data_IF_247887166605
#
_entry.id   IF_247887166605
#
_cell.length_a   1.000
_cell.length_b   1.000
_cell.length_c   1.000
_cell.angle_alpha   90.00
_cell.angle_beta   90.00
_cell.angle_gamma   90.00
#
_symmetry.space_group_name_H-M   'P 1'
#
loop_
_entity.id
_entity.type
_entity.pdbx_description
1 polymer ?
#
# COMPACT_ATOMS: atom_id res chain seq x y z
N UNK A 1 -13.03 -14.47 4.72
CA UNK A 1 -12.21 -14.73 3.90
C UNK A 1 -13.20 -15.61 3.12
N UNK A 2 -13.91 -15.35 1.74
CA UNK A 2 -14.58 -16.25 1.10
C UNK A 2 -13.44 -17.33 -0.11
N UNK A 3 -13.72 -18.57 -0.06
CA UNK A 3 -12.95 -19.49 -0.48
C UNK A 3 -13.41 -19.30 -2.39
N UNK A 4 -12.33 -19.58 -3.11
CA UNK A 4 -12.62 -19.83 -4.80
C UNK A 4 -13.72 -20.33 -4.92
N UNK A 5 -14.58 -21.29 -4.09
CA UNK A 5 -15.71 -22.12 -4.19
C UNK A 5 -17.25 -21.17 -4.01
N UNK A 6 -16.80 -20.27 -2.71
CA UNK A 6 -17.63 -19.35 -2.62
C UNK A 6 -18.31 -18.50 -2.97
N UNK A 7 -17.57 -18.56 -4.05
CA UNK A 7 -17.98 -17.15 -5.50
C UNK A 7 -18.79 -18.21 -6.18
N UNK A 8 -19.85 -17.53 -7.30
CA UNK A 8 -20.42 -17.90 -8.44
C UNK A 8 -19.28 -17.80 -9.49
N UNK A 9 -20.24 -18.95 -10.09
CA UNK A 9 -19.39 -20.31 -11.12
C UNK A 9 -20.28 -18.90 -12.05
N UNK A 10 -19.22 -18.22 -13.11
CA UNK A 10 -19.51 -18.12 -14.16
C UNK A 10 -19.42 -18.53 -15.54
N UNK A 11 -19.52 -19.22 -16.28
CA UNK A 11 -18.50 -19.60 -17.33
C UNK A 11 -18.27 -18.03 -18.57
N UNK A 12 -16.82 -17.53 -18.51
CA UNK A 12 -16.18 -17.00 -19.12
C UNK A 12 -15.17 -16.99 -19.86
N UNK A 13 -14.58 -16.87 -20.91
CA UNK A 13 -13.61 -16.46 -21.49
C UNK A 13 -12.10 -15.77 -21.24
N UNK A 14 -12.63 -14.89 -19.68
CA UNK A 14 -11.80 -14.38 -19.53
C UNK A 14 -11.05 -14.94 -17.66
N UNK A 15 -10.76 -13.76 -16.43
CA UNK A 15 -10.37 -14.33 -15.62
C UNK A 15 -11.87 -14.65 -14.82
N UNK A 16 -12.28 -16.48 -14.18
CA UNK A 16 -13.18 -16.77 -13.78
C UNK A 16 -13.54 -16.21 -12.25
N UNK A 17 -11.95 -15.82 -11.88
CA UNK A 17 -12.13 -15.14 -10.48
C UNK A 17 -12.66 -13.83 -10.17
N UNK A 18 -12.19 -12.67 -11.35
CA UNK A 18 -12.81 -11.29 -11.38
C UNK A 18 -14.51 -11.46 -11.75
N UNK A 19 -14.55 -12.28 -12.73
CA UNK A 19 -15.71 -12.47 -12.83
C UNK A 19 -16.87 -12.94 -12.00
N UNK A 20 -16.36 -13.59 -11.15
CA UNK A 20 -17.47 -14.46 -9.78
C UNK A 20 -17.02 -13.28 -8.75
N UNK A 21 -16.22 -12.61 -8.50
CA UNK A 21 -16.07 -11.58 -7.97
C UNK A 21 -17.49 -10.62 -8.20
N UNK A 22 -17.40 -10.30 -9.57
CA UNK A 22 -18.20 -9.06 -9.88
C UNK A 22 -19.60 -9.93 -9.91
N UNK A 23 -19.64 -11.06 -9.95
CA UNK A 23 -21.24 -11.42 -10.01
C UNK A 23 -21.43 -11.62 -8.91
N UNK A 24 -21.13 -12.02 -7.56
CA UNK A 24 -21.18 -11.94 -6.13
C UNK A 24 -21.37 -10.19 -5.78
N UNK A 25 -21.25 -9.27 -5.95
CA UNK A 25 -21.27 -7.81 -6.08
C UNK A 25 -22.62 -7.55 -6.59
N UNK A 26 -22.41 -8.36 -7.72
CA UNK A 26 -24.12 -8.05 -8.36
C UNK A 26 -25.36 -8.24 -7.82
N UNK A 27 -25.38 -10.05 -6.90
CA UNK A 27 -26.24 -10.53 -6.30
C UNK A 27 -26.22 -9.80 -5.40
N UNK A 28 -25.57 -9.79 -4.24
CA UNK A 28 -25.87 -8.98 -3.15
C UNK A 28 -26.70 -7.33 -3.46
N UNK A 29 -25.81 -6.47 -4.45
CA UNK A 29 -26.46 -5.42 -4.87
C UNK A 29 -28.21 -5.98 -5.20
N UNK A 30 -28.49 -6.35 -6.23
CA UNK A 30 -29.74 -6.76 -6.08
C UNK A 30 -30.46 -6.89 -4.92
N UNK A 31 -30.09 -8.13 -4.14
CA UNK A 31 -30.97 -8.33 -3.01
C UNK A 31 -31.08 -7.33 -1.85
N UNK A 32 -29.91 -6.24 -1.92
CA UNK A 32 -29.93 -5.27 -1.21
C UNK A 32 -31.03 -3.81 -1.68
N UNK A 33 -31.01 -3.50 -2.78
CA UNK A 33 -31.67 -2.55 -3.38
C UNK A 33 -33.55 -3.44 -3.00
N UNK A 34 -33.80 -4.27 -3.31
CA UNK A 34 -34.95 -4.53 -3.36
C UNK A 34 -35.57 -4.29 -1.70
N UNK A 35 -34.23 -4.58 -0.91
CA UNK A 35 -34.69 -4.19 1.20
C UNK A 35 -34.55 -3.20 1.47
N UNK A 36 -33.70 -2.00 0.68
CA UNK A 36 -33.24 -0.56 0.59
C UNK A 36 -34.80 0.12 1.05
N UNK A 37 -34.53 0.91 2.02
CA UNK A 37 -35.52 1.88 2.65
C UNK A 37 -35.44 3.38 1.66
N UNK A 38 -36.21 3.78 1.98
CA UNK A 38 -36.02 5.66 1.10
C UNK A 38 -35.03 6.26 1.71
N UNK A 39 -33.58 6.90 1.07
CA UNK A 39 -32.77 7.50 1.81
C UNK A 39 -31.62 6.33 2.19
N UNK A 40 -31.71 5.44 2.48
CA UNK A 40 -30.76 4.68 3.09
C UNK A 40 -29.42 4.53 1.55
N UNK A 41 -28.28 4.89 1.93
CA UNK A 41 -27.16 4.63 1.08
C UNK A 41 -26.49 3.15 1.56
N UNK A 42 -26.09 2.48 0.06
CA UNK A 42 -25.66 1.03 -0.29
C UNK A 42 -24.06 1.85 -0.51
N UNK A 43 -23.44 0.88 0.69
CA UNK A 43 -22.16 0.66 0.84
C UNK A 43 -21.35 -0.67 0.72
N UNK A 44 -20.27 -0.48 -0.51
CA UNK A 44 -19.49 -1.87 -0.68
C UNK A 44 -18.10 -2.00 0.40
N UNK A 45 -17.79 -2.85 0.80
CA UNK A 45 -16.15 -3.10 1.50
C UNK A 45 -16.04 -4.38 1.01
N UNK A 46 -14.54 -3.82 0.15
CA UNK A 46 -13.76 -4.89 -0.41
C UNK A 46 -12.29 -5.06 0.15
N UNK A 47 -12.02 -6.43 0.47
CA UNK A 47 -9.94 -6.63 0.48
C UNK A 47 -9.39 -7.12 -0.65
N UNK A 48 -9.26 -6.37 -2.04
CA UNK A 48 -9.03 -6.98 -3.40
C UNK A 48 -8.50 -6.06 -3.96
N UNK A 49 -7.22 -6.12 -4.90
CA UNK A 49 -7.26 -5.59 -6.23
C UNK A 49 -7.74 -5.47 -7.13
N UNK A 50 -7.90 -4.21 -7.48
CA UNK A 50 -8.67 -3.47 -8.70
C UNK A 50 -7.76 -3.07 -9.77
N UNK A 51 -7.87 -3.05 -10.82
CA UNK A 51 -6.94 -2.81 -12.14
C UNK A 51 -6.70 -1.83 -12.16
N UNK A 52 -6.07 -0.79 -12.67
CA UNK A 52 -5.78 0.32 -12.67
C UNK A 52 -5.18 0.75 -11.18
N UNK A 53 -4.82 0.36 -10.03
CA UNK A 53 -4.61 0.75 -9.28
C UNK A 53 -3.10 1.08 -9.37
N UNK A 54 -2.87 1.77 -8.77
CA UNK A 54 -0.96 1.96 -8.47
C UNK A 54 -0.55 1.37 -7.62
N UNK A 55 0.44 0.24 -7.36
CA UNK A 55 1.31 -0.01 -6.66
C UNK A 55 2.74 -0.02 -6.30
N UNK A 56 3.62 0.48 -5.23
CA UNK A 56 4.96 0.79 -4.98
C UNK A 56 5.62 -0.27 -5.59
N UNK A 57 6.17 -0.17 -6.78
CA UNK A 57 6.87 -1.07 -7.81
C UNK A 57 8.31 -2.13 -6.95
N UNK A 58 8.55 -1.61 -5.32
CA UNK A 58 10.06 -1.99 -4.58
C UNK A 58 8.85 -2.56 -3.18
N UNK A 59 7.89 -2.74 -2.78
CA UNK A 59 7.08 -2.71 -1.90
C UNK A 59 6.45 -3.85 -2.15
N UNK A 60 7.16 -4.72 -0.85
CA UNK A 60 7.39 -6.56 -0.74
C UNK A 60 5.96 -6.94 0.47
N UNK A 61 5.28 -5.32 0.85
CA UNK A 61 4.06 -5.64 1.95
C UNK A 61 3.02 -5.46 1.35
N UNK A 62 2.94 -5.47 -0.04
CA UNK A 62 1.41 -5.73 -0.83
C UNK A 62 1.69 -6.69 -1.67
N UNK A 63 0.96 -8.27 -1.73
CA UNK A 63 0.99 -8.98 -2.22
C UNK A 63 0.84 -8.67 -3.14
N UNK A 64 1.26 -8.49 -4.71
CA UNK A 64 1.50 -8.21 -5.89
C UNK A 64 1.18 -9.96 -6.61
N UNK A 65 0.36 -9.87 -7.24
CA UNK A 65 -0.52 -11.16 -8.07
C UNK A 65 0.44 -10.69 -9.20
N UNK A 66 1.19 -11.85 -9.54
CA UNK A 66 1.95 -11.61 -10.22
C UNK A 66 1.31 -12.47 -11.97
N UNK A 67 1.48 -11.13 -12.60
CA UNK A 67 0.49 -11.80 -13.92
C UNK A 67 -0.78 -11.02 -14.17
N UNK A 68 -1.32 -10.41 -12.98
CA UNK A 68 -2.65 -9.62 -12.88
C UNK A 68 -4.12 -10.31 -12.81
N UNK A 69 -4.04 -11.74 -12.58
CA UNK A 69 -5.06 -12.77 -12.64
C UNK A 69 -6.31 -12.62 -11.56
N UNK A 70 -5.49 -11.99 -10.38
CA UNK A 70 -6.40 -11.48 -8.94
C UNK A 70 -6.78 -10.19 -9.22
N UNK A 71 -6.56 -9.54 -10.36
CA UNK A 71 -7.51 -8.06 -10.58
C UNK A 71 -8.61 -8.07 -10.72
N UNK A 72 -9.44 -7.53 -9.69
CA UNK A 72 -10.96 -7.18 -10.34
C UNK A 72 -11.28 -6.19 -10.94
N UNK A 73 -12.23 -5.69 -12.29
CA UNK A 73 -12.22 -4.55 -13.06
C UNK A 73 -13.16 -3.93 -12.07
N UNK A 74 -12.63 -2.21 -12.04
CA UNK A 74 -13.78 -1.39 -10.97
C UNK A 74 -15.58 -1.47 -11.68
N UNK A 75 -15.40 -2.11 -12.96
CA UNK A 75 -16.92 -2.28 -13.57
C UNK A 75 -17.70 -2.77 -12.31
N UNK A 76 -17.29 -4.04 -11.25
CA UNK A 76 -17.92 -4.99 -10.44
C UNK A 76 -18.83 -4.25 -9.67
N UNK A 77 -17.92 -2.71 -9.48
CA UNK A 77 -18.52 -2.01 -8.42
C UNK A 77 -19.73 -1.59 -9.10
N UNK A 78 -20.92 -1.25 -9.21
CA UNK A 78 -22.21 -0.94 -9.47
C UNK A 78 -21.79 0.54 -9.18
N UNK A 79 -22.45 1.65 -10.20
CA UNK A 79 -22.91 3.25 -9.77
C UNK A 79 -23.69 3.19 -8.89
N UNK A 80 -24.85 2.05 -8.41
CA UNK A 80 -26.15 2.27 -7.52
C UNK A 80 -25.04 2.00 -6.23
N UNK A 81 -24.01 2.23 -5.92
CA UNK A 81 -23.22 1.83 -4.54
C UNK A 81 -23.12 3.20 -4.12
N UNK A 82 -23.07 3.83 -3.20
CA UNK A 82 -23.39 5.51 -3.31
C UNK A 82 -21.35 5.49 -2.82
N UNK A 83 -21.16 4.65 -2.04
CA UNK A 83 -19.34 4.67 -1.81
C UNK A 83 -18.61 3.34 -1.68
N UNK A 84 -17.93 2.86 -2.58
CA UNK A 84 -17.11 1.60 -2.14
C UNK A 84 -15.42 1.58 -1.83
N UNK A 85 -15.61 1.60 -0.32
CA UNK A 85 -14.42 1.34 0.33
C UNK A 85 -13.49 -0.36 0.34
N UNK A 86 -12.46 0.41 -0.18
CA UNK A 86 -11.81 -0.80 -0.84
C UNK A 86 -10.21 -0.91 0.40
N UNK A 87 -9.74 -2.07 0.52
CA UNK A 87 -8.27 -2.35 1.27
C UNK A 87 -7.85 -3.16 0.28
N UNK A 88 -6.53 -3.67 1.17
CA UNK A 88 -5.07 -4.23 0.23
C UNK A 88 -4.11 -3.57 -0.03
N UNK A 89 -4.53 -2.23 -0.92
CA UNK A 89 -3.65 -1.45 -1.74
C UNK A 89 -3.10 0.03 -0.72
N UNK A 90 -2.22 0.08 -0.13
CA UNK A 90 -2.02 1.00 1.15
C UNK A 90 -1.73 2.27 0.83
N UNK A 91 -1.78 2.94 -0.74
CA UNK A 91 -1.61 3.88 -1.84
C UNK A 91 -2.95 4.27 -1.36
N UNK A 92 -3.22 5.70 -0.96
CA UNK A 92 -4.36 6.06 -0.78
C UNK A 92 -4.41 6.64 -2.46
N UNK A 93 -5.89 6.15 -3.16
CA UNK A 93 -6.02 6.37 -4.62
C UNK A 93 -7.47 5.98 -4.89
N UNK A 94 -8.01 6.45 -6.23
CA UNK A 94 -9.34 6.57 -6.37
C UNK A 94 -8.99 5.20 -7.89
N UNK A 95 -10.17 4.35 -7.37
CA UNK A 95 -10.09 3.40 -8.81
C UNK A 95 -10.95 4.15 -9.96
N UNK A 96 -9.71 3.90 -11.07
CA UNK A 96 -10.20 4.45 -12.59
C UNK A 96 -10.62 6.06 -12.54
N UNK A 97 -10.00 6.90 -11.49
CA UNK A 97 -11.14 8.12 -11.32
C UNK A 97 -12.54 8.16 -10.77
N UNK A 98 -12.89 7.16 -10.29
CA UNK A 98 -13.91 7.21 -9.49
C UNK A 98 -13.80 7.57 -8.31
N UNK A 99 -14.64 8.54 -7.96
CA UNK A 99 -14.57 9.03 -6.49
C UNK A 99 -15.14 8.41 -5.48
N UNK A 100 -15.84 8.04 -5.84
CA UNK A 100 -16.41 6.47 -4.60
C UNK A 100 -16.30 5.15 -4.42
N UNK A 101 -15.08 5.15 -5.27
CA UNK A 101 -14.63 3.87 -5.50
C UNK A 101 -13.24 4.53 -4.71
N UNK A 102 -12.64 4.07 -3.88
CA UNK A 102 -11.00 3.90 -3.35
C UNK A 102 -10.55 3.52 -2.21
N UNK A 103 -9.19 3.58 -2.43
CA UNK A 103 -8.53 2.83 -1.73
C UNK A 103 -7.73 3.83 0.02
N UNK A 104 -8.48 3.88 1.05
CA UNK A 104 -7.84 4.85 1.71
C UNK A 104 -6.76 4.71 2.18
N UNK A 105 -5.95 3.95 1.62
CA UNK A 105 -4.41 3.48 1.66
C UNK A 105 -4.24 2.42 3.01
N UNK A 106 -3.24 2.88 3.80
CA UNK A 106 -2.80 2.42 5.04
C UNK A 106 -2.71 3.60 6.23
N UNK A 107 -3.41 3.82 7.32
CA UNK A 107 -3.09 4.73 8.51
C UNK A 107 -1.57 5.29 8.39
N UNK A 108 -0.95 4.35 8.46
CA UNK A 108 0.74 4.31 8.99
C UNK A 108 1.59 3.43 7.90
N UNK A 109 2.34 4.10 7.76
CA UNK A 109 3.94 3.58 6.56
C UNK A 109 3.59 1.73 7.22
N UNK A 110 3.90 1.35 6.15
CA UNK A 110 4.06 -0.45 6.56
C UNK A 110 5.40 -0.68 5.92
N UNK A 111 6.06 0.02 5.28
CA UNK A 111 7.47 -0.13 4.82
C UNK A 111 8.56 1.09 4.48
N UNK A 112 9.36 0.85 4.38
CA UNK A 112 10.25 2.36 4.01
C UNK A 112 9.69 2.63 2.44
N UNK A 113 9.16 1.74 1.71
CA UNK A 113 8.81 2.30 0.01
C UNK A 113 7.86 3.08 0.33
N UNK A 114 6.96 3.15 1.45
CA UNK A 114 5.39 3.74 1.42
C UNK A 114 6.03 5.41 2.33
N UNK A 115 7.47 5.55 2.60
CA UNK A 115 7.88 7.11 3.56
C UNK A 115 7.12 8.07 2.78
N UNK A 116 7.26 8.09 1.39
CA UNK A 116 6.55 9.55 0.56
C UNK A 116 5.07 9.35 0.60
N UNK A 117 4.05 8.58 1.09
CA UNK A 117 3.06 8.70 1.17
C UNK A 117 2.26 9.14 1.83
N UNK A 118 1.29 10.19 1.64
CA UNK A 118 0.38 10.50 2.59
C UNK A 118 -0.47 9.57 3.14
N UNK A 119 -0.47 9.26 4.81
CA UNK A 119 -1.15 8.08 5.54
C UNK A 119 -2.03 8.80 6.11
N UNK A 120 -3.58 7.82 5.91
CA UNK A 120 -4.43 8.70 6.86
C UNK A 120 -5.77 7.73 6.54
N UNK A 121 -6.96 8.35 7.06
CA UNK A 121 -8.43 7.45 6.55
C UNK A 121 -9.03 8.43 5.57
N UNK A 122 -9.88 7.70 4.83
CA UNK A 122 -11.17 8.75 4.04
C UNK A 122 -12.25 8.58 4.92
N UNK A 123 -13.22 9.82 5.14
CA UNK A 123 -13.96 10.22 5.48
C UNK A 123 -15.25 10.72 4.83
N UNK A 124 -16.23 10.11 4.55
CA UNK A 124 -17.47 10.10 4.07
C UNK A 124 -19.03 10.43 4.71
N UNK A 125 -18.95 11.48 4.06
CA UNK A 125 -20.70 12.04 4.24
C UNK A 125 -22.14 11.90 3.51
N UNK A 126 -22.87 11.32 4.04
CA UNK A 126 -23.73 10.72 3.15
C UNK A 126 -25.15 11.68 3.45
N UNK A 127 -26.16 11.39 2.43
CA UNK A 127 -27.61 12.37 2.57
C UNK A 127 -28.20 11.99 1.65
N UNK A 128 -29.46 11.48 1.82
CA UNK A 128 -30.59 11.40 0.46
C UNK A 128 -29.61 10.05 0.08
N UNK A 129 -29.49 9.20 0.55
CA UNK A 129 -29.27 8.08 0.07
C UNK A 129 -27.47 7.79 -1.04
N UNK A 130 -27.05 9.21 -1.04
CA UNK A 130 -25.57 9.32 -1.18
C UNK A 130 -24.45 9.89 -0.68
N UNK A 131 -23.66 9.33 -1.26
CA UNK A 131 -22.48 10.25 -0.46
C UNK A 131 -21.90 11.42 -1.34
N UNK A 132 -21.96 12.75 0.02
CA UNK A 132 -21.87 14.15 -0.30
C UNK A 132 -21.10 14.78 -0.32
N UNK A 133 -19.87 13.85 0.64
CA UNK A 133 -18.55 14.92 0.67
C UNK A 133 -17.84 13.47 1.08
N UNK A 134 -16.42 13.52 0.35
CA UNK A 134 -15.40 12.44 0.55
C UNK A 134 -14.24 12.87 0.67
N UNK A 135 -13.95 13.15 1.82
CA UNK A 135 -12.97 14.31 2.46
C UNK A 135 -11.87 13.21 2.79
N UNK A 136 -10.54 13.53 2.77
CA UNK A 136 -9.14 12.60 3.03
C UNK A 136 -8.12 13.34 4.58
N UNK A 137 -8.58 12.29 5.61
CA UNK A 137 -7.73 12.65 7.30
C UNK A 137 -6.85 12.17 7.18
N UNK A 138 -6.06 12.88 7.69
CA UNK A 138 -4.34 12.86 7.99
C UNK A 138 -3.90 11.63 8.98
N UNK A 139 -3.28 10.90 8.80
CA UNK A 139 -2.62 10.72 10.22
C UNK A 139 -1.41 10.92 10.37
N UNK A 140 -0.89 11.63 11.53
CA UNK A 140 0.49 12.04 11.92
C UNK A 140 1.38 10.85 12.15
N UNK A 141 2.37 11.45 11.27
CA UNK A 141 3.18 9.95 11.59
C UNK A 141 4.53 10.67 13.15
N UNK A 142 4.45 9.86 13.25
CA UNK A 142 5.47 10.23 15.17
C UNK A 142 6.42 10.05 14.87
N UNK A 143 6.68 8.51 14.08
CA UNK A 143 7.92 8.37 13.77
C UNK A 143 8.40 8.26 12.41
N UNK A 144 9.65 9.10 12.27
CA UNK A 144 10.06 9.42 10.84
C UNK A 144 10.52 8.19 10.66
N UNK A 145 10.17 7.70 8.94
CA UNK A 145 11.09 6.68 8.17
C UNK A 145 12.60 7.43 7.58
N UNK A 146 13.45 6.97 7.12
CA UNK A 146 14.48 7.47 6.77
C UNK A 146 15.38 6.90 6.36
N UNK A 147 16.04 6.95 4.61
CA UNK A 147 17.03 5.64 4.23
C UNK A 147 18.08 6.25 3.81
N UNK A 148 19.18 5.90 4.29
CA UNK A 148 20.36 5.98 3.60
C UNK A 148 21.12 4.84 2.94
N UNK A 149 21.41 5.53 1.70
CA UNK A 149 21.47 6.76 1.11
C UNK A 149 19.45 7.45 0.87
N UNK A 150 19.31 8.39 0.70
CA UNK A 150 17.99 8.35 0.47
C UNK A 150 17.77 8.76 -0.90
N UNK A 151 18.48 7.93 -1.92
CA UNK A 151 18.07 7.70 -3.32
C UNK A 151 18.88 6.25 -3.45
N UNK A 152 19.10 5.70 -4.44
CA UNK A 152 20.01 4.47 -4.78
C UNK A 152 21.15 3.97 -3.80
N UNK A 153 21.40 2.67 -3.34
CA UNK A 153 22.51 2.18 -2.76
C UNK A 153 23.67 2.92 -3.32
N UNK A 154 24.91 2.62 -2.23
CA UNK A 154 25.90 3.52 -2.61
C UNK A 154 27.01 2.13 -1.91
N UNK A 155 28.31 2.74 -2.05
CA UNK A 155 29.42 2.10 -1.61
C UNK A 155 29.56 1.97 -0.25
N UNK A 156 30.02 0.92 0.87
CA UNK A 156 30.21 1.43 1.96
C UNK A 156 31.15 2.34 2.46
N UNK A 157 31.87 2.98 1.65
CA UNK A 157 32.62 4.12 2.19
C UNK A 157 31.40 5.51 2.12
N UNK A 158 31.08 5.49 1.44
CA UNK A 158 30.08 6.50 1.02
C UNK A 158 28.89 6.22 2.01
N UNK A 159 28.13 5.14 2.55
CA UNK A 159 27.20 5.01 3.60
C UNK A 159 27.79 5.19 5.01
N UNK A 160 28.91 4.92 5.23
CA UNK A 160 29.63 5.12 6.27
C UNK A 160 29.66 6.70 6.74
N UNK A 161 30.51 7.41 5.61
CA UNK A 161 30.51 9.02 5.56
C UNK A 161 29.11 9.42 5.75
N UNK A 162 28.18 9.61 5.00
CA UNK A 162 26.39 9.77 5.27
C UNK A 162 26.39 9.72 6.79
N UNK A 163 26.45 8.17 7.25
CA UNK A 163 26.13 7.55 8.74
C UNK A 163 27.06 8.84 9.79
N UNK A 164 27.95 9.13 9.94
CA UNK A 164 28.42 9.94 10.30
C UNK A 164 28.57 11.60 10.26
N UNK A 165 27.96 11.53 9.52
CA UNK A 165 27.64 13.49 8.80
C UNK A 165 26.13 13.38 10.15
N UNK A 166 25.21 12.18 10.05
CA UNK A 166 24.00 12.30 10.68
C UNK A 166 23.67 13.37 11.77
N UNK A 167 23.01 14.11 11.95
CA UNK A 167 22.95 14.89 13.17
C UNK A 167 22.01 14.33 14.38
N UNK A 168 22.28 14.37 15.26
CA UNK A 168 21.89 13.78 16.34
C UNK A 168 20.52 13.87 16.83
N UNK A 169 19.38 13.46 16.87
CA UNK A 169 18.25 13.60 16.54
C UNK A 169 17.68 14.18 18.23
N UNK A 170 16.77 15.07 18.44
CA UNK A 170 16.18 14.96 19.50
C UNK A 170 14.53 14.28 19.33
N UNK A 171 14.16 14.06 20.45
CA UNK A 171 12.75 13.41 20.62
C UNK A 171 12.55 11.72 19.86
N UNK A 172 11.68 11.17 19.14
CA UNK A 172 11.18 9.90 18.72
C UNK A 172 12.26 9.28 17.79
N UNK A 173 13.43 8.54 18.24
CA UNK A 173 14.16 8.44 17.14
C UNK A 173 13.57 7.64 16.02
N UNK A 174 13.87 8.29 14.50
CA UNK A 174 13.88 7.68 13.45
C UNK A 174 13.99 6.12 13.20
N UNK A 175 13.10 5.52 12.55
CA UNK A 175 13.56 4.73 11.78
C UNK A 175 14.30 4.73 10.79
N UNK A 176 15.75 4.11 11.09
CA UNK A 176 16.50 3.99 9.13
C UNK A 176 16.58 2.61 8.95
N UNK A 177 16.62 2.80 7.34
CA UNK A 177 16.97 1.45 6.51
C UNK A 177 18.38 1.92 5.76
N UNK A 178 19.67 1.20 6.10
CA UNK A 178 20.32 1.80 5.73
C UNK A 178 20.68 0.67 4.31
N UNK A 179 21.38 1.50 2.97
CA UNK A 179 21.13 0.78 1.24
C UNK A 179 22.71 0.93 1.01
N UNK A 180 23.00 -0.67 0.67
CA UNK A 180 24.47 -0.81 0.26
C UNK A 180 24.96 -1.22 -1.03
N UNK A 181 25.47 -0.78 -1.82
CA UNK A 181 25.72 -1.34 -2.63
C UNK A 181 27.22 -2.16 -2.90
N UNK A 182 27.28 -3.49 -3.12
CA UNK A 182 28.50 -4.76 -2.57
C UNK A 182 28.74 -5.13 -3.94
N UNK A 183 30.26 -4.98 -3.96
CA UNK A 183 30.77 -5.94 -4.89
C UNK A 183 30.49 -7.74 -4.49
N UNK A 184 31.31 -7.74 -2.98
CA UNK A 184 31.43 -8.46 -2.56
C UNK A 184 30.83 -8.49 -1.56
N UNK A 185 30.54 -9.75 -0.80
CA UNK A 185 30.27 -9.45 0.84
C UNK A 185 31.26 -9.01 2.00
N UNK A 186 30.80 -8.47 2.83
CA UNK A 186 31.34 -7.91 3.92
C UNK A 186 31.28 -8.04 5.23
N UNK A 187 31.15 -8.55 5.93
CA UNK A 187 30.89 -9.22 7.44
C UNK A 187 30.72 -8.71 7.91
N UNK A 188 31.99 -7.50 8.39
CA UNK A 188 31.80 -6.34 9.31
C UNK A 188 30.90 -5.29 8.75
N UNK A 189 30.63 -4.93 7.65
CA UNK A 189 29.69 -3.70 8.14
C UNK A 189 28.62 -3.28 8.54
N UNK A 190 28.33 -4.78 9.15
CA UNK A 190 26.53 -4.66 10.16
C UNK A 190 27.41 -3.48 11.03
N UNK A 191 28.72 -4.38 11.79
CA UNK A 191 29.56 -3.57 13.22
C UNK A 191 29.57 -2.45 12.78
N UNK A 192 30.08 -1.99 11.98
CA UNK A 192 30.27 -0.75 11.03
C UNK A 192 29.49 0.35 11.33
N UNK A 193 27.74 0.06 10.57
CA UNK A 193 27.20 0.66 10.07
C UNK A 193 26.56 0.76 12.08
N UNK A 194 26.38 0.34 12.90
CA UNK A 194 26.88 0.19 14.17
C UNK A 194 26.94 1.23 15.05
N UNK A 195 28.27 0.85 14.97
CA UNK A 195 29.38 2.18 15.36
C UNK A 195 29.05 3.17 15.35
N UNK A 196 28.74 3.55 13.59
CA UNK A 196 28.61 5.07 13.66
C UNK A 196 26.71 5.52 13.85
N UNK A 197 26.37 4.90 14.28
CA UNK A 197 25.10 5.15 14.66
C UNK A 197 25.14 5.40 16.49
N UNK A 198 26.30 4.82 17.18
CA UNK A 198 26.42 4.55 18.36
C UNK A 198 25.74 5.69 19.65
N UNK A 199 26.23 7.02 19.12
CA UNK A 199 26.24 8.17 19.51
C UNK A 199 24.93 8.93 18.85
N UNK A 200 24.02 8.23 18.44
CA UNK A 200 22.71 9.16 17.46
C UNK A 200 21.61 8.51 17.85
N UNK A 201 20.66 9.04 18.08
CA UNK A 201 19.27 8.60 18.18
C UNK A 201 18.72 8.32 17.22
N UNK A 202 18.91 7.18 16.38
CA UNK A 202 18.11 6.24 15.45
C UNK A 202 17.97 4.96 15.76
N UNK A 203 17.11 4.59 14.75
CA UNK A 203 16.88 2.88 15.35
C UNK A 203 17.32 2.29 14.19
N UNK A 204 17.56 1.59 13.82
CA UNK A 204 18.63 1.19 12.80
C UNK A 204 17.50 -0.64 12.69
N UNK A 205 16.93 -0.22 11.35
CA UNK A 205 15.46 -0.92 11.13
C UNK A 205 15.86 -2.08 10.22
N UNK A 206 17.00 -1.63 9.01
CA UNK A 206 17.41 -2.90 8.80
C UNK A 206 18.46 -2.31 7.69
N UNK A 207 19.17 -3.51 7.04
CA UNK A 207 20.52 -2.89 6.64
C UNK A 207 20.02 -3.59 5.18
N UNK A 208 20.08 -3.21 3.86
CA UNK A 208 19.17 -3.78 2.53
C UNK A 208 20.89 -3.69 1.66
N UNK A 209 21.01 -4.56 1.22
CA UNK A 209 22.57 -5.12 0.17
C UNK A 209 21.75 -4.93 -0.96
N UNK A 210 22.98 -4.31 -2.00
CA UNK A 210 22.27 -4.93 -3.38
C UNK A 210 23.62 -4.85 -3.82
N UNK A 211 24.15 -6.16 -5.10
CA UNK A 211 25.30 -7.11 -5.14
C UNK A 211 25.47 -5.99 -6.79
N UNK A 212 26.47 -5.61 -7.49
CA UNK A 212 26.71 -4.90 -8.56
C UNK A 212 26.28 -6.06 -9.08
N UNK A 213 26.96 -7.18 -9.94
CA UNK A 213 26.47 -8.38 -10.38
C UNK A 213 24.86 -8.64 -10.69
N UNK A 214 24.03 -8.42 -10.14
CA UNK A 214 22.75 -8.64 -10.18
C UNK A 214 22.22 -7.66 -11.50
N UNK A 215 22.63 -6.76 -11.92
CA UNK A 215 22.27 -6.01 -13.06
C UNK A 215 23.04 -6.02 -14.52
N UNK A 216 23.04 -7.47 -14.59
CA UNK A 216 23.76 -7.58 -15.95
C UNK A 216 23.10 -9.03 -16.76
N UNK A 217 22.16 -9.36 -17.17
CA UNK A 217 21.28 -9.91 -17.76
C UNK A 217 19.99 -9.45 -18.31
#
# INVERSE_FOLDING_TARGET
FLRQGDYPTVPTEGNPYAEGVRELYTQLLQRLWKRRKENQSILAIGHLQAIGSEIAEKDYSERTVIGGLECVSPDAFSEQIAYTALGHIHKAQRVSGRENVRYAGSPIPMSFAEKHYHHGVVEVTFDGGCAVDIMRVECPRLIPLMSVPNGEPASPEIVLEILKELPVTEGAAPYLEVKVLLDEPEPMLRQEVEEALADKNYRLARIVFTYRNETGN
#
